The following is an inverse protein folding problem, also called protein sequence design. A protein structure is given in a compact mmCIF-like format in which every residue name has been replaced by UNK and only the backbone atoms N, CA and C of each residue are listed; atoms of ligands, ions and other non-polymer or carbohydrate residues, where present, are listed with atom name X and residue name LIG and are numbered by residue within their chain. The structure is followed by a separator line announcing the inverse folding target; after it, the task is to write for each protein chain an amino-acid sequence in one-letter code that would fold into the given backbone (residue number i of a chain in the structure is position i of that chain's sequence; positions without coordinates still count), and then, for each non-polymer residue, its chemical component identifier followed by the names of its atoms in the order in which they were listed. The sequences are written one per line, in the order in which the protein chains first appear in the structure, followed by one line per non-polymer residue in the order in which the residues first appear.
data_IF_046860226334
#
_entry.id   IF_046860226334
#
_cell.length_a   1.000
_cell.length_b   1.000
_cell.length_c   1.000
_cell.angle_alpha   90.00
_cell.angle_beta   90.00
_cell.angle_gamma   90.00
#
_symmetry.space_group_name_H-M   'P 1'
#
loop_
_entity.id
_entity.type
_entity.pdbx_description
1 polymer ?
#
# COMPACT_ATOMS: atom_id res chain seq x y z
N UNK A 1 -24.40 -39.50 -2.89
CA UNK A 1 -23.12 -39.27 -2.25
C UNK A 1 -23.82 -38.77 -0.84
N UNK A 2 -24.07 -39.92 0.09
CA UNK A 2 -24.36 -39.46 1.48
C UNK A 2 -23.98 -38.98 2.41
N UNK A 3 -24.12 -37.47 2.68
CA UNK A 3 -23.39 -36.73 3.72
C UNK A 3 -23.65 -37.16 5.52
N UNK A 4 -23.01 -37.81 5.87
CA UNK A 4 -23.39 -38.23 6.94
C UNK A 4 -22.39 -37.64 8.53
N UNK A 5 -23.30 -37.21 9.18
CA UNK A 5 -23.37 -36.34 10.62
C UNK A 5 -22.25 -37.17 11.51
N UNK A 6 -21.60 -36.13 11.72
CA UNK A 6 -20.51 -36.62 13.29
C UNK A 6 -21.16 -35.81 14.13
N UNK A 7 -20.92 -35.86 15.32
CA UNK A 7 -21.63 -35.44 16.44
C UNK A 7 -20.15 -35.05 17.11
N UNK A 8 -20.61 -33.84 17.89
CA UNK A 8 -19.91 -33.12 18.99
C UNK A 8 -20.61 -32.87 19.88
N UNK A 9 -19.81 -34.16 21.08
CA UNK A 9 -19.67 -34.14 22.35
C UNK A 9 -18.51 -34.46 23.19
N UNK A 10 -18.00 -33.59 24.25
CA UNK A 10 -16.70 -34.34 25.03
C UNK A 10 -15.65 -33.74 24.78
N UNK A 11 -15.46 -32.19 25.21
CA UNK A 11 -14.17 -31.86 25.62
C UNK A 11 -14.21 -30.75 26.82
N UNK A 12 -15.26 -30.83 28.07
CA UNK A 12 -14.78 -30.20 29.19
C UNK A 12 -13.99 -31.01 30.00
N UNK A 13 -13.06 -30.53 30.17
CA UNK A 13 -11.82 -30.95 31.48
C UNK A 13 -11.79 -30.46 32.76
N UNK A 14 -12.16 -30.85 33.61
CA UNK A 14 -11.88 -30.32 34.96
C UNK A 14 -11.14 -29.52 35.71
N UNK A 15 -11.25 -28.30 35.37
CA UNK A 15 -10.02 -27.35 36.45
C UNK A 15 -10.79 -27.17 37.75
N UNK A 16 -9.52 -27.84 38.96
CA UNK A 16 -9.58 -27.28 40.64
C UNK A 16 -8.58 -26.11 40.82
N UNK A 17 -9.73 -25.31 41.94
CA UNK A 17 -9.18 -24.14 42.28
C UNK A 17 -7.84 -24.31 43.14
N UNK A 18 -6.36 -23.80 42.89
CA UNK A 18 -5.37 -23.76 43.89
C UNK A 18 -5.62 -22.66 45.33
N UNK A 19 -4.95 -22.38 46.52
CA UNK A 19 -5.21 -21.60 46.76
C UNK A 19 -4.39 -20.23 46.69
N UNK A 20 -4.82 -18.97 46.81
CA UNK A 20 -4.13 -17.83 46.68
C UNK A 20 -3.49 -17.31 47.71
N UNK A 21 -2.04 -17.30 47.33
CA UNK A 21 -1.00 -17.03 48.60
C UNK A 21 -0.54 -15.00 48.91
N UNK A 22 -0.58 -14.52 49.14
CA UNK A 22 -0.38 -12.93 49.44
C UNK A 22 1.33 -12.72 49.97
N UNK A 23 1.99 -12.81 49.41
CA UNK A 23 3.66 -12.03 49.44
C UNK A 23 3.37 -11.10 48.71
N UNK A 24 3.76 -9.99 49.42
CA UNK A 24 4.13 -8.45 49.17
C UNK A 24 5.61 -8.57 49.13
N UNK A 25 6.03 -8.18 47.78
CA UNK A 25 7.72 -6.97 48.16
C UNK A 25 8.51 -6.95 46.46
N UNK A 26 8.44 -5.57 45.99
CA UNK A 26 9.35 -4.90 45.67
C UNK A 26 10.18 -6.01 44.41
N UNK A 27 10.22 -5.79 43.01
CA UNK A 27 11.47 -5.73 42.18
C UNK A 27 10.93 -4.71 40.77
N UNK A 28 12.51 -3.95 40.81
CA UNK A 28 12.39 -2.84 39.90
C UNK A 28 11.95 -3.79 38.47
N UNK A 29 10.52 -2.66 37.75
CA UNK A 29 10.65 -2.53 36.18
C UNK A 29 12.19 -2.58 35.32
N UNK A 30 12.85 -3.41 35.31
CA UNK A 30 13.36 -3.44 33.94
C UNK A 30 12.60 -3.59 32.91
N UNK A 31 12.34 -2.90 32.17
CA UNK A 31 11.90 -2.62 30.57
C UNK A 31 12.88 -3.78 29.73
N UNK A 32 12.04 -4.63 30.28
CA UNK A 32 12.70 -6.05 28.48
C UNK A 32 12.00 -5.25 27.20
N UNK A 33 12.83 -5.14 26.67
CA UNK A 33 12.62 -5.14 25.37
C UNK A 33 12.54 -5.82 24.20
N UNK A 34 10.66 -5.89 23.94
CA UNK A 34 10.49 -6.73 23.19
C UNK A 34 11.11 -5.81 22.08
N UNK A 35 12.01 -6.71 21.57
CA UNK A 35 12.46 -6.50 20.31
C UNK A 35 11.82 -6.86 19.02
N UNK A 36 11.23 -5.50 18.61
CA UNK A 36 10.62 -5.86 17.14
C UNK A 36 11.26 -6.22 16.67
N UNK A 37 11.14 -7.47 15.92
CA UNK A 37 11.89 -8.11 14.78
C UNK A 37 12.60 -7.26 13.92
N UNK A 38 14.13 -7.33 13.65
CA UNK A 38 15.02 -7.15 13.16
C UNK A 38 14.18 -6.58 11.65
N UNK A 39 13.95 -5.22 11.52
CA UNK A 39 13.81 -4.48 10.13
C UNK A 39 15.07 -4.85 9.17
N UNK A 40 14.48 -5.83 8.36
CA UNK A 40 15.78 -5.82 7.26
C UNK A 40 15.73 -4.53 6.62
N UNK A 41 16.52 -3.93 6.54
CA UNK A 41 17.35 -2.84 6.33
C UNK A 41 16.08 -2.95 4.87
N UNK A 42 15.24 -2.45 4.26
CA UNK A 42 14.64 -1.98 2.53
C UNK A 42 14.95 -0.90 2.35
N UNK A 43 16.51 -1.41 1.70
CA UNK A 43 17.43 -0.54 0.68
C UNK A 43 16.81 -0.82 -0.51
N UNK A 44 15.40 -0.36 -0.80
CA UNK A 44 14.63 -0.75 -2.00
C UNK A 44 15.26 0.61 -3.24
N UNK A 45 16.41 0.11 -3.86
CA UNK A 45 16.68 0.91 -4.67
C UNK A 45 15.70 1.17 -5.82
N UNK A 46 15.21 2.12 -5.60
CA UNK A 46 13.47 2.44 -6.79
C UNK A 46 14.20 2.47 -7.94
N UNK A 47 14.41 2.01 -8.32
CA UNK A 47 14.78 2.10 -10.00
C UNK A 47 13.29 2.92 -11.22
N UNK A 48 13.77 3.87 -11.11
CA UNK A 48 12.87 4.97 -12.58
C UNK A 48 13.59 4.66 -13.68
N UNK A 49 14.48 3.72 -14.10
CA UNK A 49 14.99 3.52 -15.32
C UNK A 49 13.99 2.85 -16.41
N UNK A 50 14.41 3.28 -17.53
CA UNK A 50 13.77 2.77 -18.80
C UNK A 50 13.93 1.10 -18.47
N UNK A 51 12.95 0.20 -18.28
CA UNK A 51 12.70 -1.21 -17.80
C UNK A 51 12.83 -1.32 -19.27
N UNK A 52 13.71 -2.22 -20.19
CA UNK A 52 13.59 -2.89 -20.99
C UNK A 52 13.31 -4.79 -20.54
N UNK A 53 12.07 -4.68 -20.91
CA UNK A 53 12.23 -6.56 -21.33
C UNK A 53 12.24 -7.10 -22.66
N UNK A 54 13.16 -8.15 -22.76
CA UNK A 54 13.79 -9.04 -24.21
C UNK A 54 13.07 -9.98 -24.16
N UNK A 55 12.31 -10.48 -25.52
CA UNK A 55 11.65 -11.68 -25.86
C UNK A 55 12.79 -12.61 -26.04
N UNK A 56 14.46 -12.30 -25.96
CA UNK A 56 15.27 -13.43 -25.59
C UNK A 56 14.82 -13.89 -24.43
N UNK A 57 14.62 -13.50 -23.58
CA UNK A 57 14.46 -14.40 -21.98
C UNK A 57 13.32 -15.15 -22.32
N UNK A 58 13.60 -16.42 -21.81
CA UNK A 58 12.12 -17.04 -21.84
C UNK A 58 11.31 -17.02 -20.43
N UNK A 59 10.30 -16.61 -20.12
CA UNK A 59 9.90 -17.28 -19.06
C UNK A 59 9.67 -18.39 -18.17
N UNK A 60 9.75 -18.22 -16.70
CA UNK A 60 9.25 -19.72 -15.81
C UNK A 60 8.36 -20.38 -16.78
N UNK A 61 8.36 -21.62 -16.42
CA UNK A 61 7.14 -22.56 -16.92
C UNK A 61 6.62 -22.98 -15.47
N UNK A 62 5.57 -23.20 -15.70
CA UNK A 62 4.62 -23.92 -14.47
C UNK A 62 3.62 -24.59 -14.84
N UNK A 63 3.75 -26.04 -14.05
CA UNK A 63 2.97 -27.12 -14.19
C UNK A 63 2.19 -26.79 -14.56
N UNK A 64 1.68 -27.52 -15.19
CA UNK A 64 -0.16 -27.24 -15.51
C UNK A 64 -1.29 -27.59 -14.37
N UNK A 65 -2.04 -26.58 -14.11
CA UNK A 65 -3.01 -26.35 -12.95
C UNK A 65 -2.52 -25.52 -11.43
N UNK A 66 -1.47 -25.56 -11.68
CA UNK A 66 -0.46 -24.36 -10.87
C UNK A 66 -0.64 -23.10 -11.01
N UNK A 67 -1.47 -22.26 -11.19
CA UNK A 67 -1.30 -21.03 -11.16
C UNK A 67 -2.27 -20.41 -10.16
N UNK A 68 -2.71 -19.61 -10.04
CA UNK A 68 -3.34 -19.16 -8.92
C UNK A 68 -4.39 -17.91 -9.49
N UNK A 69 -5.67 -18.14 -8.83
CA UNK A 69 -6.94 -17.60 -9.56
C UNK A 69 -6.44 -16.25 -9.82
N UNK A 70 -5.78 -15.74 -9.08
CA UNK A 70 -5.55 -14.25 -9.51
C UNK A 70 -4.57 -13.66 -11.00
N UNK A 71 -4.95 -14.63 -12.14
CA UNK A 71 -3.95 -14.94 -12.95
C UNK A 71 -4.84 -14.72 -14.16
N UNK A 72 -4.38 -13.57 -14.86
CA UNK A 72 -4.29 -13.29 -16.27
C UNK A 72 -4.12 -14.43 -17.44
N UNK A 73 -5.05 -14.78 -18.28
CA UNK A 73 -4.34 -15.61 -19.39
C UNK A 73 -4.20 -14.69 -20.70
N UNK A 74 -2.93 -14.58 -21.92
CA UNK A 74 -2.87 -14.48 -22.78
C UNK A 74 -2.72 -15.38 -23.71
N UNK A 75 -3.64 -14.77 -24.88
CA UNK A 75 -3.31 -16.39 -26.05
C UNK A 75 -2.22 -15.40 -27.26
N UNK A 76 -2.24 -13.63 -27.59
CA UNK A 76 -1.02 -13.17 -28.82
C UNK A 76 -0.06 -12.83 -27.97
N UNK A 77 0.04 -12.24 -26.91
CA UNK A 77 1.01 -11.68 -26.20
C UNK A 77 2.83 -12.28 -26.24
N UNK A 78 3.86 -11.47 -26.30
CA UNK A 78 4.78 -11.52 -26.35
C UNK A 78 5.04 -11.66 -24.64
N UNK A 79 6.51 -12.25 -24.19
CA UNK A 79 6.99 -12.15 -22.71
C UNK A 79 6.71 -10.72 -22.24
N UNK A 80 7.85 -9.78 -23.28
CA UNK A 80 8.15 -8.70 -23.04
C UNK A 80 7.36 -7.91 -22.86
N UNK A 81 6.02 -7.87 -24.06
CA UNK A 81 4.56 -7.27 -24.54
C UNK A 81 4.15 -7.12 -23.41
N UNK A 82 3.96 -8.38 -22.38
CA UNK A 82 3.02 -8.52 -21.39
C UNK A 82 3.95 -8.14 -20.46
N UNK A 83 5.05 -8.28 -19.96
CA UNK A 83 5.71 -7.36 -18.85
C UNK A 83 5.50 -6.10 -18.98
N UNK A 84 5.81 -5.23 -19.92
CA UNK A 84 6.21 -3.96 -20.55
C UNK A 84 4.37 -3.40 -20.30
N UNK A 85 3.21 -4.39 -20.32
CA UNK A 85 2.23 -3.82 -20.53
C UNK A 85 1.64 -4.04 -18.74
N UNK A 86 2.59 -4.53 -17.91
CA UNK A 86 2.17 -4.48 -16.18
C UNK A 86 2.75 -3.74 -15.91
N UNK A 87 4.32 -3.17 -16.38
CA UNK A 87 5.01 -2.28 -15.63
C UNK A 87 4.34 -1.08 -15.91
N UNK A 88 3.79 -0.24 -17.54
CA UNK A 88 2.87 0.89 -17.30
C UNK A 88 1.59 1.14 -17.02
N UNK A 89 0.62 -0.13 -16.29
CA UNK A 89 -0.21 -0.17 -15.18
C UNK A 89 -0.04 -0.10 -14.19
N UNK A 90 1.19 -0.29 -13.60
CA UNK A 90 1.50 -0.02 -12.34
C UNK A 90 2.31 1.08 -12.02
N UNK A 91 3.08 1.63 -13.10
CA UNK A 91 3.49 3.05 -13.07
C UNK A 91 2.60 4.16 -13.42
N UNK A 92 2.05 4.16 -15.19
CA UNK A 92 0.73 4.96 -15.02
C UNK A 92 -0.26 5.28 -14.60
N UNK A 93 -1.09 3.93 -13.96
CA UNK A 93 -2.19 4.05 -13.53
C UNK A 93 -2.06 3.88 -12.13
N UNK A 94 -1.55 3.60 -11.31
CA UNK A 94 -1.39 2.84 -10.44
C UNK A 94 -0.19 3.67 -9.38
N UNK A 95 0.77 4.19 -9.78
CA UNK A 95 1.93 5.06 -9.63
C UNK A 95 2.26 4.12 -8.32
N UNK A 96 2.76 2.99 -8.45
CA UNK A 96 3.15 2.23 -7.47
C UNK A 96 5.06 2.69 -7.40
N UNK A 97 5.48 2.19 -6.51
CA UNK A 97 7.27 2.11 -6.03
C UNK A 97 6.82 0.58 -6.53
N UNK A 98 8.08 0.57 -7.94
CA UNK A 98 8.28 -0.79 -8.43
C UNK A 98 9.86 -1.13 -8.23
N UNK A 99 10.09 -2.57 -8.11
CA UNK A 99 11.73 -3.31 -8.64
C UNK A 99 10.82 -4.02 -9.45
N UNK A 100 11.92 -4.07 -10.39
CA UNK A 100 11.92 -4.89 -11.58
C UNK A 100 12.98 -6.10 -11.84
N UNK A 101 12.85 -7.06 -12.20
CA UNK A 101 13.21 -8.34 -12.06
C UNK A 101 13.48 -8.71 -13.99
N UNK A 102 13.87 -7.90 -15.21
CA UNK A 102 13.57 -8.16 -16.33
C UNK A 102 14.32 -9.91 -16.79
N UNK A 103 15.09 -10.25 -16.35
CA UNK A 103 15.63 -11.98 -16.81
C UNK A 103 14.87 -12.96 -15.97
N UNK A 104 13.59 -12.36 -14.83
CA UNK A 104 12.76 -13.60 -14.56
C UNK A 104 11.51 -13.00 -14.66
N UNK A 105 11.20 -11.74 -15.71
CA UNK A 105 9.70 -11.45 -15.88
C UNK A 105 9.14 -11.06 -14.37
N UNK A 106 9.79 -10.53 -13.45
CA UNK A 106 9.27 -10.29 -11.81
C UNK A 106 9.03 -8.80 -11.72
N UNK A 107 7.99 -8.77 -11.65
CA UNK A 107 7.62 -7.12 -10.89
C UNK A 107 7.06 -7.05 -9.17
N UNK A 108 7.79 -6.16 -8.26
CA UNK A 108 6.94 -6.20 -6.94
C UNK A 108 6.59 -4.92 -7.21
N UNK A 109 5.62 -4.40 -6.77
CA UNK A 109 5.48 -3.21 -6.36
C UNK A 109 4.59 -3.03 -5.04
N UNK A 110 4.32 -1.79 -4.85
CA UNK A 110 4.07 -1.23 -3.37
C UNK A 110 3.30 0.00 -3.98
N UNK A 111 2.37 -0.36 -3.10
CA UNK A 111 0.89 0.66 -3.73
C UNK A 111 0.19 0.92 -2.59
N UNK A 112 -0.45 2.13 -2.82
CA UNK A 112 -1.13 2.72 -1.86
C UNK A 112 -2.60 3.66 -2.72
N UNK A 113 -3.52 3.29 -1.87
CA UNK A 113 -4.52 3.59 -2.20
C UNK A 113 -5.04 5.05 -2.32
N UNK A 114 -5.32 5.37 -3.91
CA UNK A 114 -5.58 7.11 -4.07
C UNK A 114 -6.18 7.38 -2.98
N UNK A 115 -7.41 7.09 -2.50
CA UNK A 115 -8.40 7.92 -1.94
C UNK A 115 -8.50 7.86 -0.31
N UNK A 116 -7.75 7.32 0.29
CA UNK A 116 -7.42 7.09 1.68
C UNK A 116 -6.44 7.22 2.26
N UNK A 117 -5.31 6.71 1.53
CA UNK A 117 -3.64 6.64 2.43
C UNK A 117 -3.19 5.63 3.39
N UNK A 118 -4.35 5.25 3.92
CA UNK A 118 -3.98 4.24 4.81
C UNK A 118 -3.99 2.52 4.31
N UNK A 119 -4.46 2.40 3.14
CA UNK A 119 -4.63 1.29 2.33
C UNK A 119 -3.78 1.01 2.13
N UNK A 120 -2.15 0.11 1.82
CA UNK A 120 -1.57 -0.10 0.82
C UNK A 120 -1.23 -1.78 0.80
N UNK A 121 -0.45 -2.03 -0.54
CA UNK A 121 -0.71 -3.32 -0.75
C UNK A 121 1.14 -3.21 -1.26
N UNK A 122 1.53 -4.38 -0.64
CA UNK A 122 2.54 -5.01 -1.80
C UNK A 122 2.23 -6.24 -2.45
N UNK A 123 2.15 -5.98 -3.51
CA UNK A 123 1.87 -7.17 -4.49
C UNK A 123 3.35 -7.25 -5.31
N UNK A 124 3.14 -9.11 -6.42
CA UNK A 124 4.55 -9.40 -6.61
C UNK A 124 4.10 -10.03 -8.59
N UNK A 125 3.68 -9.26 -9.26
CA UNK A 125 3.24 -9.89 -10.76
C UNK A 125 4.59 -10.72 -11.49
N UNK A 126 4.00 -11.49 -12.23
CA UNK A 126 5.27 -12.26 -13.03
C UNK A 126 4.68 -13.02 -14.31
N UNK A 127 4.98 -12.61 -15.67
CA UNK A 127 4.92 -13.63 -16.84
C UNK A 127 5.56 -14.82 -15.80
N UNK A 128 3.99 -15.82 -16.73
CA UNK A 128 4.83 -17.38 -17.10
C UNK A 128 4.14 -17.85 -18.35
N UNK A 129 4.84 -18.88 -18.30
CA UNK A 129 4.47 -19.93 -19.11
C UNK A 129 3.43 -21.20 -18.93
N UNK A 130 2.57 -21.60 -19.78
CA UNK A 130 1.75 -22.74 -18.81
C UNK A 130 1.02 -23.60 -20.13
N UNK A 131 1.43 -25.12 -19.99
CA UNK A 131 1.60 -25.60 -20.74
C UNK A 131 0.31 -26.12 -21.88
N UNK A 132 0.00 -25.72 -22.71
CA UNK A 132 -1.15 -25.83 -23.14
C UNK A 132 -1.50 -27.42 -24.01
N UNK A 133 -2.09 -28.66 -23.05
CA UNK A 133 -2.77 -29.72 -23.33
C UNK A 133 -3.79 -30.04 -24.58
N UNK A 134 -4.27 -30.29 -26.00
CA UNK A 134 -3.16 -31.68 -26.25
C UNK A 134 -2.51 -30.90 -27.38
N UNK A 135 -2.03 -29.55 -27.16
CA UNK A 135 -1.85 -29.21 -28.61
C UNK A 135 0.00 -28.61 -28.48
N UNK A 136 0.60 -28.81 -27.20
CA UNK A 136 2.04 -29.16 -27.15
C UNK A 136 2.71 -27.56 -27.28
N UNK A 137 1.54 -26.46 -27.71
CA UNK A 137 1.82 -24.86 -27.57
C UNK A 137 1.94 -24.40 -25.78
N UNK A 138 2.23 -23.31 -25.78
CA UNK A 138 2.33 -23.13 -24.28
C UNK A 138 1.70 -21.65 -24.34
N UNK A 139 0.59 -21.43 -23.09
CA UNK A 139 -0.15 -20.09 -23.63
C UNK A 139 1.00 -19.25 -22.41
N UNK A 140 0.90 -18.03 -22.65
CA UNK A 140 1.20 -17.02 -21.71
C UNK A 140 0.38 -16.53 -20.63
N UNK A 141 0.78 -16.73 -19.03
CA UNK A 141 0.01 -15.76 -18.08
C UNK A 141 0.36 -14.68 -17.28
N UNK A 142 -0.14 -13.77 -16.60
CA UNK A 142 0.70 -13.14 -15.51
C UNK A 142 -0.10 -13.26 -14.81
N UNK A 143 0.59 -13.94 -13.68
CA UNK A 143 0.09 -14.13 -11.91
C UNK A 143 0.25 -13.01 -11.22
N UNK A 144 -0.29 -12.44 -10.48
CA UNK A 144 -0.70 -11.20 -9.43
C UNK A 144 -0.37 -12.35 -8.17
N UNK A 145 0.35 -11.90 -7.14
CA UNK A 145 -0.02 -12.12 -5.90
C UNK A 145 0.61 -11.23 -4.46
N UNK A 146 -0.80 -11.16 -4.11
CA UNK A 146 -0.28 -10.23 -3.02
C UNK A 146 0.52 -10.59 -1.72
N UNK A 147 1.66 -10.21 -1.56
CA UNK A 147 3.04 -10.30 -0.27
C UNK A 147 2.46 -9.84 0.91
N UNK A 148 2.18 -8.40 1.03
CA UNK A 148 1.71 -7.87 2.59
C UNK A 148 0.58 -7.16 2.15
N UNK A 149 -0.12 -6.26 2.97
CA UNK A 149 -1.30 -5.06 2.84
C UNK A 149 -2.54 -5.50 2.69
N UNK A 150 -3.59 -4.92 2.76
CA UNK A 150 -4.75 -4.74 2.55
C UNK A 150 -5.42 -5.73 1.64
N UNK A 151 -6.32 -6.91 1.63
CA UNK A 151 -6.46 -7.82 0.38
C UNK A 151 -7.49 -6.97 -0.44
N UNK A 152 -8.55 -6.15 -0.20
CA UNK A 152 -9.55 -5.58 -0.31
C UNK A 152 -8.46 -4.74 -1.57
N UNK A 153 -7.95 -3.90 -1.38
CA UNK A 153 -6.67 -2.94 -2.19
C UNK A 153 -6.11 -4.11 -3.44
N UNK A 154 -5.92 -5.39 -2.49
CA UNK A 154 -5.21 -6.15 -3.99
C UNK A 154 -6.15 -6.31 -4.70
N UNK A 155 -7.27 -6.63 -4.23
CA UNK A 155 -8.54 -7.62 -5.06
C UNK A 155 -9.33 -5.89 -6.55
N UNK A 156 -9.00 -4.80 -5.56
CA UNK A 156 -9.20 -4.03 -6.79
C UNK A 156 -7.94 -3.31 -7.65
N UNK A 157 -6.95 -3.64 -7.20
CA UNK A 157 -5.66 -3.63 -7.85
C UNK A 157 -5.70 -5.02 -9.42
N UNK A 158 -5.83 -6.26 -8.51
CA UNK A 158 -6.04 -7.16 -9.48
C UNK A 158 -7.22 -6.86 -10.43
N UNK A 159 -8.25 -6.62 -10.02
CA UNK A 159 -8.97 -6.38 -11.10
C UNK A 159 -8.90 -5.15 -12.29
N UNK A 160 -8.75 -4.08 -11.87
CA UNK A 160 -7.85 -2.99 -12.55
C UNK A 160 -6.65 -3.39 -13.57
N UNK A 161 -6.05 -4.21 -13.12
CA UNK A 161 -4.82 -4.90 -14.06
C UNK A 161 -5.38 -5.44 -15.24
N UNK A 162 -6.25 -6.77 -14.80
CA UNK A 162 -7.11 -7.67 -15.46
C UNK A 162 -7.00 -6.12 -16.80
N UNK A 163 -8.39 -6.17 -16.35
CA UNK A 163 -8.92 -4.87 -17.25
C UNK A 163 -8.04 -4.13 -18.20
N UNK A 164 -7.05 -3.59 -17.92
CA UNK A 164 -6.14 -3.05 -18.37
C UNK A 164 -5.26 -3.63 -19.18
N UNK A 165 -4.61 -4.89 -19.08
CA UNK A 165 -3.71 -5.87 -19.51
C UNK A 165 -5.15 -6.49 -21.04
N UNK A 166 -6.60 -6.95 -20.60
CA UNK A 166 -7.03 -7.49 -21.61
C UNK A 166 -7.32 -6.38 -22.62
N UNK A 167 -7.58 -5.51 -22.57
CA UNK A 167 -7.87 -4.09 -22.95
C UNK A 167 -6.95 -3.96 -23.99
N UNK A 168 -5.72 -3.88 -23.66
CA UNK A 168 -4.37 -3.70 -24.45
C UNK A 168 -3.75 -4.59 -25.08
N UNK A 169 -3.88 -6.17 -24.92
CA UNK A 169 -2.97 -7.24 -25.33
C UNK A 169 -3.87 -8.08 -25.61
N UNK A 170 -5.52 -8.14 -25.87
CA UNK A 170 -6.28 -9.08 -26.55
C UNK A 170 -6.62 -8.45 -27.97
N UNK A 171 -6.66 -9.15 -29.09
CA UNK A 171 -6.47 -8.63 -30.06
C UNK A 171 -7.70 -8.65 -30.77
N UNK A 172 -8.90 -9.28 -30.39
CA UNK A 172 -10.36 -9.60 -30.74
C UNK A 172 -11.23 -8.55 -30.10
N UNK A 173 -11.88 -8.03 -30.63
CA UNK A 173 -13.15 -6.63 -30.28
C UNK A 173 -12.88 -6.71 -28.79
N UNK A 174 -13.13 -5.66 -27.78
CA UNK A 174 -12.79 -5.45 -26.37
C UNK A 174 -14.15 -6.17 -25.92
N UNK A 175 -14.84 -6.96 -25.44
CA UNK A 175 -15.68 -7.22 -24.53
C UNK A 175 -16.08 -6.37 -24.02
N UNK A 176 -17.03 -5.44 -24.60
CA UNK A 176 -17.85 -4.53 -23.92
C UNK A 176 -17.51 -4.61 -22.31
N UNK A 177 -16.66 -4.30 -21.62
CA UNK A 177 -16.10 -4.18 -20.08
C UNK A 177 -17.35 -4.10 -19.44
N UNK A 178 -17.87 -4.52 -18.91
CA UNK A 178 -18.90 -4.60 -17.78
C UNK A 178 -18.20 -4.09 -16.77
N UNK A 179 -18.03 -2.90 -16.17
CA UNK A 179 -17.35 -1.93 -15.30
C UNK A 179 -18.19 -2.22 -14.32
N UNK A 180 -18.08 -3.89 -13.80
CA UNK A 180 -18.55 -3.73 -12.23
C UNK A 180 -17.15 -2.94 -11.50
N UNK A 181 -17.72 -2.07 -11.70
CA UNK A 181 -17.39 -0.77 -10.92
C UNK A 181 -17.70 -1.47 -9.63
N UNK A 182 -16.74 -1.69 -8.67
CA UNK A 182 -17.07 -2.39 -7.11
C UNK A 182 -16.85 -0.94 -6.80
N UNK A 183 -17.25 0.36 -6.83
CA UNK A 183 -17.17 0.77 -6.43
C UNK A 183 -17.65 1.11 -4.67
N UNK A 184 -17.25 0.59 -4.00
CA UNK A 184 -18.13 0.69 -2.67
C UNK A 184 -18.37 1.93 -2.62
N UNK A 185 -19.79 1.71 -1.90
CA UNK A 185 -20.17 3.14 -2.41
C UNK A 185 -19.87 4.41 -1.36
N UNK A 186 -18.94 5.16 -1.91
CA UNK A 186 -18.37 6.32 -1.39
C UNK A 186 -19.03 7.44 -0.65
N UNK A 187 -20.08 6.99 -1.25
CA UNK A 187 -21.23 8.51 -0.20
C UNK A 187 -21.79 7.65 1.27
N UNK A 188 -21.40 6.44 1.66
CA UNK A 188 -21.47 6.41 3.07
C UNK A 188 -20.39 7.01 4.00
N UNK A 189 -19.25 7.19 3.68
CA UNK A 189 -17.81 7.23 4.17
C UNK A 189 -17.67 9.18 3.79
N UNK A 190 -18.36 10.04 3.14
CA UNK A 190 -18.19 11.27 3.55
C UNK A 190 -18.10 11.57 5.49
N UNK A 191 -16.79 11.92 5.68
CA UNK A 191 -17.33 12.45 7.26
C UNK A 191 -17.88 13.72 7.14
N UNK A 192 -18.80 14.27 8.22
CA UNK A 192 -19.02 15.22 8.43
C UNK A 192 -18.08 16.35 8.51
N UNK A 193 -17.54 17.95 8.27
CA UNK A 193 -17.29 18.75 8.46
C UNK A 193 -16.64 18.55 9.78
N UNK A 194 -15.48 18.29 10.01
CA UNK A 194 -14.62 17.71 11.17
C UNK A 194 -14.30 18.92 12.08
N UNK A 195 -15.33 19.26 13.44
CA UNK A 195 -14.47 20.09 14.52
C UNK A 195 -13.22 20.06 14.85
N UNK A 196 -12.63 21.04 15.00
CA UNK A 196 -11.01 21.11 15.68
C UNK A 196 -11.13 19.94 16.81
N UNK A 197 -12.42 20.15 17.56
CA UNK A 197 -12.27 19.26 18.64
C UNK A 197 -12.20 17.48 18.58
N UNK A 198 -12.91 17.34 17.31
CA UNK A 198 -13.24 16.06 16.82
C UNK A 198 -11.72 15.51 16.81
N UNK A 199 -10.72 16.27 16.15
CA UNK A 199 -9.44 15.41 15.77
C UNK A 199 -8.20 15.59 16.69
N UNK A 200 -8.68 16.14 18.06
CA UNK A 200 -7.80 16.05 19.27
C UNK A 200 -7.45 14.45 19.88
N UNK A 201 -8.09 13.17 19.22
CA UNK A 201 -7.76 12.44 19.83
C UNK A 201 -6.75 12.16 18.78
N UNK A 202 -7.19 12.33 17.04
CA UNK A 202 -5.98 11.90 16.01
C UNK A 202 -4.80 12.81 16.47
N UNK A 203 -4.91 14.18 16.98
CA UNK A 203 -3.72 14.25 18.05
C UNK A 203 -2.37 13.90 18.29
N UNK A 204 -3.25 13.75 19.62
CA UNK A 204 -3.17 12.60 20.85
C UNK A 204 -2.52 11.64 20.28
N UNK A 205 -3.10 10.89 19.70
CA UNK A 205 -2.71 9.10 18.96
C UNK A 205 -1.36 9.72 18.04
N UNK A 206 -1.43 10.61 17.41
CA UNK A 206 -0.28 11.70 16.70
C UNK A 206 1.58 11.57 17.75
N UNK A 207 0.97 12.52 18.51
CA UNK A 207 1.69 12.89 19.88
C UNK A 207 2.56 11.50 20.55
N UNK A 208 1.75 11.12 20.71
CA UNK A 208 2.21 9.91 22.15
C UNK A 208 1.62 8.41 21.71
N UNK A 209 1.24 8.25 20.63
CA UNK A 209 1.57 6.70 19.94
C UNK A 209 2.48 6.43 19.34
N UNK A 210 2.50 4.67 19.69
CA UNK A 210 3.42 3.85 18.98
C UNK A 210 3.26 4.03 17.13
N UNK A 211 4.57 3.60 16.51
CA UNK A 211 4.83 4.14 15.53
C UNK A 211 3.43 3.68 14.29
N UNK A 212 2.51 2.24 14.75
CA UNK A 212 1.38 2.21 14.30
C UNK A 212 0.36 2.74 14.18
N UNK A 213 0.26 3.46 15.74
CA UNK A 213 -1.04 4.34 15.60
C UNK A 213 -1.06 5.52 15.22
N UNK A 214 0.76 6.17 15.24
CA UNK A 214 0.75 7.32 14.63
C UNK A 214 0.58 7.32 12.86
N UNK A 215 0.97 6.21 12.23
CA UNK A 215 0.67 5.65 10.75
C UNK A 215 -0.72 5.77 10.81
N UNK A 216 -1.95 5.39 11.68
CA UNK A 216 -2.86 5.29 11.86
C UNK A 216 -3.48 7.07 11.70
N UNK A 217 -3.22 7.58 12.41
CA UNK A 217 -3.77 8.70 12.76
C UNK A 217 -3.58 9.85 11.71
N UNK A 218 -2.32 9.77 10.81
CA UNK A 218 -1.61 10.33 10.20
C UNK A 218 -2.80 10.09 8.99
N UNK A 219 -2.95 8.61 8.56
CA UNK A 219 -3.83 8.59 7.75
C UNK A 219 -5.66 8.90 7.59
N UNK A 220 -5.94 8.90 8.81
CA UNK A 220 -7.36 9.76 9.23
C UNK A 220 -6.93 11.04 8.75
N UNK A 221 -5.80 11.73 9.66
CA UNK A 221 -5.93 13.44 8.99
C UNK A 221 -5.63 13.34 7.35
N UNK A 222 -5.39 12.50 6.82
CA UNK A 222 -5.24 12.84 5.23
C UNK A 222 -6.27 12.83 4.73
N UNK A 223 -7.40 11.80 5.44
CA UNK A 223 -8.92 11.46 4.92
C UNK A 223 -9.53 12.82 5.25
N UNK A 224 -9.44 13.35 6.14
CA UNK A 224 -10.05 14.77 6.81
C UNK A 224 -9.31 15.97 6.00
N UNK A 225 -8.00 16.19 5.47
CA UNK A 225 -7.69 16.69 4.88
C UNK A 225 -8.05 16.96 3.66
N UNK A 226 -8.27 15.36 3.11
CA UNK A 226 -8.88 15.12 1.68
C UNK A 226 -10.31 15.35 1.48
N UNK A 227 -10.61 15.71 2.06
CA UNK A 227 -12.34 15.87 2.38
C UNK A 227 -12.74 16.95 1.70
N UNK A 228 -12.21 17.89 2.38
CA UNK A 228 -12.64 19.96 2.28
C UNK A 228 -11.59 20.69 2.78
N UNK A 229 -11.88 22.06 1.68
CA UNK A 229 -10.58 22.67 2.07
C UNK A 229 -10.75 23.05 3.78
N UNK A 230 -12.03 23.07 4.10
CA UNK A 230 -12.04 23.60 5.52
C UNK A 230 -11.66 22.15 6.93
N UNK A 231 -11.64 21.01 6.02
CA UNK A 231 -10.99 19.88 6.69
C UNK A 231 -9.71 20.33 6.52
N UNK A 232 -8.60 20.77 5.88
CA UNK A 232 -7.38 21.22 5.67
C UNK A 232 -6.84 21.59 6.42
N UNK A 233 -8.02 22.90 6.48
CA UNK A 233 -7.22 23.94 7.58
C UNK A 233 -7.19 23.48 8.77
N UNK A 234 -8.47 22.79 9.06
CA UNK A 234 -8.88 22.40 10.83
C UNK A 234 -7.48 21.27 10.99
N UNK A 235 -7.18 20.09 10.28
CA UNK A 235 -6.18 19.67 10.44
C UNK A 235 -4.43 20.74 10.74
N UNK A 236 -4.76 21.81 9.40
CA UNK A 236 -3.22 22.43 9.98
C UNK A 236 -3.04 22.92 11.60
N UNK A 237 -4.07 23.19 11.69
CA UNK A 237 -4.25 24.28 13.18
C UNK A 237 -3.84 23.31 14.36
N UNK A 238 -4.80 21.63 14.36
CA UNK A 238 -4.77 20.90 15.27
C UNK A 238 -3.27 20.28 15.38
N UNK A 239 -2.62 20.43 13.87
CA UNK A 239 -1.12 19.46 13.92
C UNK A 239 -0.15 20.68 13.95
N UNK A 240 -0.32 21.92 14.31
CA UNK A 240 0.50 22.80 14.67
C UNK A 240 1.70 22.59 15.75
N UNK A 241 1.11 22.21 16.67
CA UNK A 241 2.20 21.71 17.73
C UNK A 241 2.79 20.43 18.12
N UNK A 242 2.42 19.69 17.12
CA UNK A 242 2.93 18.15 16.84
C UNK A 242 3.86 18.60 15.27
N UNK A 243 3.81 19.32 14.86
CA UNK A 243 4.36 19.34 13.54
C UNK A 243 6.31 18.51 13.34
N UNK A 244 6.87 18.57 14.48
CA UNK A 244 7.99 17.52 14.94
C UNK A 244 8.19 16.10 14.87
N UNK A 245 6.86 15.50 15.07
CA UNK A 245 6.43 14.29 14.97
C UNK A 245 6.31 14.31 13.63
N UNK A 246 5.40 14.84 13.03
CA UNK A 246 5.34 15.01 11.42
C UNK A 246 6.46 15.04 10.75
N UNK A 247 7.67 15.81 10.85
CA UNK A 247 8.77 15.82 10.02
C UNK A 247 9.57 14.34 10.50
N UNK A 248 9.49 13.95 11.78
CA UNK A 248 10.66 12.81 12.28
C UNK A 248 9.69 11.98 11.26
N UNK A 249 8.35 11.42 10.78
CA UNK A 249 7.77 10.68 10.24
C UNK A 249 7.70 10.45 8.48
N UNK A 250 7.44 12.35 7.82
CA UNK A 250 8.08 12.13 6.69
C UNK A 250 9.67 11.74 6.01
N UNK A 251 10.75 11.91 7.64
CA UNK A 251 12.03 11.96 7.46
C UNK A 251 12.53 10.06 7.68
N UNK A 252 11.01 9.41 7.72
CA UNK A 252 11.34 7.90 7.80
C UNK A 252 11.45 7.09 6.63
N UNK A 253 12.68 5.84 6.93
CA UNK A 253 13.22 5.35 5.87
C UNK A 253 12.04 4.39 5.31
N UNK A 254 11.09 4.08 6.12
CA UNK A 254 10.17 3.27 6.13
C UNK A 254 9.10 3.60 5.30
N UNK A 255 8.16 3.26 4.16
CA UNK A 255 7.61 3.74 3.18
C UNK A 255 5.76 3.89 3.87
N UNK A 256 6.05 2.85 4.40
CA UNK A 256 4.93 2.88 5.40
C UNK A 256 4.63 3.86 6.55
N UNK A 257 5.60 4.79 6.47
CA UNK A 257 5.23 5.48 7.50
C UNK A 257 5.67 6.92 6.58
N UNK A 258 6.56 6.93 5.81
CA UNK A 258 7.09 8.50 5.11
C UNK A 258 5.72 8.57 4.23
N UNK A 259 5.15 7.71 3.28
CA UNK A 259 3.94 8.00 2.59
C UNK A 259 2.96 8.81 3.22
N UNK A 260 2.24 8.25 3.81
CA UNK A 260 1.11 8.76 4.62
C UNK A 260 1.36 10.25 4.98
N UNK A 261 2.18 10.06 5.65
CA UNK A 261 3.18 11.50 6.08
C UNK A 261 3.29 12.40 5.39
N UNK A 262 4.09 11.83 4.18
CA UNK A 262 4.16 13.32 2.89
C UNK A 262 3.41 13.50 2.48
N UNK A 263 2.25 12.70 2.20
CA UNK A 263 1.17 13.04 1.50
C UNK A 263 0.09 13.88 2.63
N UNK A 264 0.39 14.07 3.64
CA UNK A 264 -0.48 14.91 4.69
C UNK A 264 -0.13 16.43 4.11
N UNK A 265 1.47 16.65 4.02
CA UNK A 265 1.73 17.46 3.94
C UNK A 265 1.57 18.43 2.40
N UNK A 266 1.56 17.20 1.50
CA UNK A 266 1.03 17.55 0.07
C UNK A 266 -0.16 18.73 -0.04
N UNK A 267 -1.30 17.32 1.05
CA UNK A 267 -2.56 17.87 1.50
C UNK A 267 -2.63 19.55 1.79
N UNK A 268 -2.18 19.69 3.09
CA UNK A 268 -2.29 21.08 3.66
C UNK A 268 -1.48 21.94 3.22
N UNK A 269 -0.23 21.66 1.92
CA UNK A 269 0.16 22.93 1.37
C UNK A 269 -0.43 23.17 -0.07
N UNK A 270 -1.51 22.45 0.11
CA UNK A 270 -2.60 22.56 -1.80
C UNK A 270 -3.54 23.64 -1.17
N UNK A 271 -3.77 24.19 0.68
CA UNK A 271 -5.17 24.56 0.99
C UNK A 271 -4.47 26.16 1.31
N UNK A 272 -3.15 26.23 0.98
CA UNK A 272 -2.80 27.93 0.70
C UNK A 272 -3.19 28.43 1.75
N UNK A 273 -3.62 29.09 3.23
CA UNK A 273 -3.62 30.00 3.84
C UNK A 273 -2.67 29.72 4.84
N UNK A 274 -2.66 28.40 5.06
CA UNK A 274 -1.16 28.66 6.47
C UNK A 274 -0.31 27.71 6.33
N UNK A 275 0.56 28.26 5.15
CA UNK A 275 2.06 27.65 4.76
C UNK A 275 2.43 26.96 5.50
N UNK A 276 3.28 25.81 5.48
CA UNK A 276 3.66 24.42 5.97
C UNK A 276 4.67 25.68 7.17
N UNK A 277 5.09 25.70 8.04
CA UNK A 277 5.92 25.97 9.11
C UNK A 277 7.24 25.40 9.70
N UNK A 278 7.96 26.15 10.23
CA UNK A 278 9.13 25.28 11.11
C UNK A 278 9.77 24.55 10.55
N UNK A 279 10.15 23.36 11.36
CA UNK A 279 10.66 21.83 11.03
C UNK A 279 10.13 21.28 10.11
N UNK A 280 8.50 21.41 9.66
CA UNK A 280 8.03 20.23 9.05
C UNK A 280 8.25 21.16 7.27
N UNK A 281 8.23 22.13 6.87
CA UNK A 281 8.58 23.03 5.72
C UNK A 281 10.50 22.08 5.48
N UNK A 282 11.35 22.35 6.53
CA UNK A 282 12.15 21.62 6.07
C UNK A 282 12.54 20.51 5.95
N UNK A 283 11.92 19.62 6.54
CA UNK A 283 12.03 18.30 6.51
C UNK A 283 11.26 17.98 4.80
N UNK A 284 10.52 18.22 4.02
CA UNK A 284 9.84 18.54 3.14
C UNK A 284 10.82 18.70 2.30
N UNK A 285 11.46 19.92 2.38
CA UNK A 285 12.43 20.31 1.40
C UNK A 285 13.28 19.27 1.13
N UNK A 286 13.96 18.94 1.91
CA UNK A 286 15.24 17.84 2.38
C UNK A 286 14.78 16.80 1.51
N UNK A 287 13.30 16.60 2.35
CA UNK A 287 12.81 14.91 1.78
C UNK A 287 12.84 14.91 -0.48
N UNK A 288 12.34 15.67 -0.51
CA UNK A 288 11.56 16.05 -2.37
C UNK A 288 12.97 16.54 -2.90
N UNK A 289 14.16 16.32 -2.83
CA UNK A 289 15.70 16.64 -3.39
C UNK A 289 16.79 15.72 -3.04
N UNK A 290 16.69 14.89 -1.63
CA UNK A 290 17.40 13.61 -1.10
C UNK A 290 17.01 12.11 -2.06
N UNK A 291 18.23 11.86 -2.89
CA UNK A 291 18.03 11.04 -3.46
C UNK A 291 17.83 9.26 -2.99
N UNK A 292 18.00 9.19 -1.42
CA UNK A 292 17.97 8.19 -0.73
C UNK A 292 16.13 8.37 -0.48
N UNK A 293 15.80 9.68 -0.60
CA UNK A 293 14.55 8.98 -0.37
C UNK A 293 13.06 8.14 -1.56
N UNK A 294 12.30 7.83 -0.66
CA UNK A 294 11.25 6.93 -2.24
C UNK A 294 11.02 7.55 -2.78
N UNK A 295 10.56 7.12 -4.03
CA UNK A 295 10.02 7.75 -5.24
C UNK A 295 8.43 8.54 -5.26
N UNK A 296 7.94 7.89 -4.22
CA UNK A 296 6.62 8.12 -3.81
C UNK A 296 6.56 9.16 -3.52
N UNK A 297 7.19 9.32 -2.03
CA UNK A 297 7.27 10.20 -0.74
C UNK A 297 8.01 11.33 -1.77
N UNK A 298 9.03 11.63 -2.21
CA UNK A 298 9.38 12.39 -3.20
C UNK A 298 8.55 13.49 -4.03
N UNK A 299 7.70 12.54 -4.50
CA UNK A 299 6.85 13.00 -5.60
C UNK A 299 5.82 14.13 -4.68
N UNK A 300 4.60 13.43 -4.14
CA UNK A 300 4.37 14.45 -2.93
C UNK A 300 4.89 15.53 -2.33
N UNK A 301 6.40 15.29 -2.08
CA UNK A 301 7.15 15.99 -1.19
C UNK A 301 7.34 17.56 -2.12
N UNK A 302 7.68 17.05 -3.46
CA UNK A 302 7.82 18.23 -4.19
C UNK A 302 6.30 18.97 -4.26
N UNK A 303 5.62 17.84 -4.26
CA UNK A 303 3.88 19.06 -4.85
C UNK A 303 3.87 19.92 -4.05
N UNK A 304 4.12 18.92 -2.59
CA UNK A 304 4.01 20.21 -2.06
C UNK A 304 4.67 21.24 -1.50
N UNK A 305 6.00 21.39 -1.44
CA UNK A 305 6.90 22.49 -2.07
C UNK A 305 6.36 23.18 -2.64
N UNK A 306 5.81 22.82 -4.05
CA UNK A 306 5.56 23.38 -5.33
C UNK A 306 4.26 24.36 -5.17
N UNK A 307 3.38 23.59 -4.42
CA UNK A 307 2.35 24.38 -3.66
C UNK A 307 2.81 25.46 -2.80
N UNK A 308 3.47 25.43 -1.91
CA UNK A 308 3.69 26.29 -1.23
C UNK A 308 4.51 27.76 -1.60
N UNK A 309 5.18 27.48 -2.68
CA UNK A 309 5.52 28.56 -3.71
C UNK A 309 4.97 29.46 -4.13
N UNK A 310 3.52 29.41 -4.11
CA UNK A 310 2.75 29.78 -5.05
C UNK A 310 1.93 30.95 -4.38
#
# INVERSE_FOLDING_TARGET
WSCGALGMDDFFGKLEPGPISASMYQSHEALDGHSFGEGLPCDIKTQTQDVVFSDEVEPRELPYGQHEETSVFLESASPAQAATCVHSFLVEEVRASIQVKPAKFVLKAEVFDKEGGLLHCTLKARVLRVPRPPDGGHRLIVEFRRRRGDPLVFGRLFGQAKQYILGRLSPTGAPEAVHVSLEVPRALFTPPAAELEELQPLVEMLADGSLSLQVEAVSALVAVAGASAAGAIAVCTAVSHVEHVLAALVASTCLEVAYPAARLVAMLSSHGETGLSGPLLVAARDGAWFTGTNSLVRSELREACLADAR
#
